data_IF_614482199856
#
_entry.id   IF_614482199856
#
_cell.length_a   1.000
_cell.length_b   1.000
_cell.length_c   1.000
_cell.angle_alpha   90.00
_cell.angle_beta   90.00
_cell.angle_gamma   90.00
#
_symmetry.space_group_name_H-M   'P 1'
#
loop_
_entity.id
_entity.type
_entity.pdbx_description
1 polymer ?
#
# COMPACT_ATOMS: atom_id res chain seq x y z
N UNK A 1 20.20 8.46 -36.58
CA UNK A 1 19.77 9.10 -34.89
C UNK A 1 20.17 8.61 -33.78
N UNK A 2 20.47 9.59 -32.83
CA UNK A 2 21.56 9.27 -32.03
C UNK A 2 20.16 9.40 -30.27
N UNK A 3 20.61 8.67 -29.54
CA UNK A 3 19.59 8.57 -28.61
C UNK A 3 20.28 9.53 -27.23
N UNK A 4 19.96 10.34 -26.46
CA UNK A 4 20.50 11.02 -25.85
C UNK A 4 19.41 10.74 -24.03
N UNK A 5 20.10 10.31 -22.97
CA UNK A 5 19.48 10.12 -22.06
C UNK A 5 19.53 11.21 -21.24
N UNK A 6 18.78 11.83 -20.41
CA UNK A 6 18.84 13.09 -19.96
C UNK A 6 18.20 12.61 -18.13
N UNK A 7 18.94 12.36 -17.45
CA UNK A 7 18.28 11.92 -16.33
C UNK A 7 18.12 13.21 -15.59
N UNK A 8 16.57 13.79 -15.28
CA UNK A 8 16.21 15.07 -14.11
C UNK A 8 15.61 14.12 -13.12
N UNK A 9 15.79 14.39 -12.04
CA UNK A 9 15.37 13.91 -10.65
C UNK A 9 14.61 12.21 -10.13
N UNK A 10 15.74 11.43 -10.94
CA UNK A 10 15.06 9.98 -10.56
C UNK A 10 14.08 9.49 -11.18
N UNK A 11 13.31 10.15 -12.29
CA UNK A 11 12.26 9.30 -13.59
C UNK A 11 12.08 8.68 -14.30
N UNK A 12 12.56 7.96 -14.95
CA UNK A 12 13.13 7.54 -16.27
C UNK A 12 11.56 7.78 -16.96
N UNK A 13 12.00 9.54 -18.35
CA UNK A 13 11.06 9.51 -19.15
C UNK A 13 11.66 9.17 -20.54
N UNK A 14 10.73 8.60 -21.21
CA UNK A 14 11.15 8.67 -22.81
C UNK A 14 10.43 9.62 -23.54
N UNK A 15 11.17 10.84 -24.27
CA UNK A 15 10.50 11.31 -24.87
C UNK A 15 11.12 11.26 -26.32
N UNK A 16 9.94 11.45 -27.28
CA UNK A 16 9.85 11.22 -28.49
C UNK A 16 10.20 12.94 -29.04
N UNK A 17 11.12 13.08 -29.91
CA UNK A 17 10.73 14.50 -30.62
C UNK A 17 10.23 14.42 -32.02
N UNK A 18 9.58 14.91 -32.19
CA UNK A 18 8.81 15.22 -33.65
C UNK A 18 8.79 16.61 -33.47
N UNK A 19 9.31 17.37 -34.32
CA UNK A 19 9.41 18.78 -34.66
C UNK A 19 7.89 19.62 -35.06
N UNK A 20 7.17 19.35 -34.05
CA UNK A 20 6.53 21.06 -33.95
C UNK A 20 6.15 21.12 -32.42
N UNK A 21 5.31 22.38 -32.05
CA UNK A 21 5.18 22.84 -30.73
C UNK A 21 4.07 21.26 -30.01
N UNK A 22 4.66 20.85 -28.58
CA UNK A 22 3.90 20.09 -28.02
C UNK A 22 4.16 20.45 -27.07
N UNK A 23 3.29 20.89 -25.98
CA UNK A 23 2.91 21.36 -25.00
C UNK A 23 3.22 19.75 -24.00
N UNK A 24 4.05 19.35 -23.45
CA UNK A 24 4.41 18.74 -22.84
C UNK A 24 2.84 18.24 -21.82
N UNK A 25 2.32 17.69 -22.06
CA UNK A 25 0.94 17.47 -21.02
C UNK A 25 1.31 16.06 -19.91
N UNK A 26 2.58 16.46 -19.24
CA UNK A 26 2.90 15.72 -17.90
C UNK A 26 1.44 15.02 -17.23
N UNK A 27 1.05 14.26 -18.10
CA UNK A 27 -0.28 13.82 -16.72
C UNK A 27 0.81 12.84 -15.85
N UNK A 28 0.19 14.01 -14.49
CA UNK A 28 0.54 13.55 -13.40
C UNK A 28 -0.60 12.73 -13.26
N UNK A 29 -0.04 10.96 -13.14
CA UNK A 29 -0.72 9.84 -12.45
C UNK A 29 -1.20 9.99 -11.08
N UNK A 30 -1.88 10.68 -10.89
CA UNK A 30 -2.48 10.88 -9.64
C UNK A 30 -3.24 9.13 -9.65
N UNK A 31 -2.03 8.49 -8.81
CA UNK A 31 -2.85 7.43 -8.42
C UNK A 31 -3.88 7.69 -7.23
N UNK A 32 -5.12 7.15 -7.31
CA UNK A 32 -6.03 6.95 -6.64
C UNK A 32 -5.39 6.58 -5.44
N UNK A 33 -4.95 7.48 -4.64
CA UNK A 33 -4.55 6.22 -2.69
C UNK A 33 -5.17 6.07 -2.63
N UNK A 34 -5.96 4.65 -2.68
CA UNK A 34 -7.01 4.04 -2.43
C UNK A 34 -6.39 3.73 -0.57
N UNK A 35 -6.89 3.89 -0.14
CA UNK A 35 -6.58 3.39 1.44
C UNK A 35 -6.80 1.82 1.79
N UNK A 36 -6.10 0.70 2.43
CA UNK A 36 -6.12 -0.16 2.72
C UNK A 36 -7.99 -0.47 3.02
N UNK A 37 -7.93 0.37 4.01
CA UNK A 37 -9.32 -0.35 4.46
C UNK A 37 -10.55 0.13 3.50
N UNK A 38 -10.62 1.11 2.49
CA UNK A 38 -11.39 1.66 1.45
C UNK A 38 -11.61 0.02 0.15
N UNK A 39 -10.76 -0.98 0.38
CA UNK A 39 -10.24 -2.07 0.27
C UNK A 39 -11.01 -3.23 0.08
N UNK A 40 -11.22 -3.46 1.93
CA UNK A 40 -11.69 -4.78 2.27
C UNK A 40 -12.54 -4.95 2.18
N UNK A 41 -13.84 -3.99 1.78
CA UNK A 41 -15.29 -4.38 1.72
C UNK A 41 -15.35 -4.25 0.48
N UNK A 42 -14.35 -4.54 -0.79
CA UNK A 42 -14.63 -4.52 -2.27
C UNK A 42 -13.77 -6.44 -2.36
N UNK A 43 -13.03 -5.97 -1.81
CA UNK A 43 -12.45 -7.67 -1.68
C UNK A 43 -13.60 -8.84 -1.78
N UNK A 44 -13.73 -9.42 -3.00
CA UNK A 44 -14.65 -10.39 -3.95
C UNK A 44 -13.64 -11.58 -4.68
N UNK A 45 -12.91 -11.40 -4.92
CA UNK A 45 -12.18 -12.14 -5.91
C UNK A 45 -10.35 -12.11 -5.66
N UNK A 46 -9.82 -13.14 -6.36
CA UNK A 46 -8.41 -13.01 -6.55
C UNK A 46 -7.88 -11.36 -6.93
N UNK A 47 -7.91 -10.71 -7.99
CA UNK A 47 -7.53 -9.74 -8.38
C UNK A 47 -8.32 -8.67 -7.56
N UNK A 48 -9.56 -8.34 -6.75
CA UNK A 48 -9.39 -7.43 -5.83
C UNK A 48 -8.74 -7.51 -4.68
N UNK A 49 -8.56 -8.91 -4.33
CA UNK A 49 -7.54 -9.18 -3.29
C UNK A 49 -6.40 -9.01 -3.55
N UNK A 50 -5.47 -9.23 -4.90
CA UNK A 50 -4.62 -8.34 -5.25
C UNK A 50 -3.99 -6.87 -5.09
N UNK A 51 -5.49 -6.10 -5.66
CA UNK A 51 -5.17 -4.98 -5.31
C UNK A 51 -5.30 -4.40 -3.78
N UNK A 52 -6.16 -4.82 -3.28
CA UNK A 52 -5.99 -4.40 -1.68
C UNK A 52 -4.26 -5.05 -1.15
N UNK A 53 -3.86 -6.10 -1.22
CA UNK A 53 -2.65 -5.87 -0.84
C UNK A 53 -1.27 -5.01 -1.57
N UNK A 54 -2.15 -4.74 -2.65
CA UNK A 54 -1.23 -3.85 -3.17
C UNK A 54 -0.71 -2.54 -2.61
N UNK A 55 -2.19 -1.71 -2.00
CA UNK A 55 -2.39 -0.80 -1.50
C UNK A 55 -1.62 -0.97 0.01
N UNK A 56 -1.71 -2.09 0.71
CA UNK A 56 -1.47 -2.40 1.89
C UNK A 56 -0.16 -2.27 1.92
N UNK A 57 1.02 -2.93 0.61
CA UNK A 57 2.41 -2.62 0.55
C UNK A 57 2.63 -1.23 0.79
N UNK A 58 1.94 -0.77 -0.38
CA UNK A 58 1.97 0.78 -0.53
C UNK A 58 2.26 1.53 0.85
N UNK A 59 1.76 1.01 1.57
CA UNK A 59 0.58 1.90 2.86
C UNK A 59 1.99 2.16 3.81
N UNK A 60 2.34 0.36 4.31
CA UNK A 60 3.44 0.01 4.87
C UNK A 60 4.52 0.63 4.15
N UNK A 61 5.15 0.75 3.07
CA UNK A 61 6.66 1.66 2.54
C UNK A 61 6.10 3.03 2.69
N UNK A 62 4.74 3.38 2.93
CA UNK A 62 4.92 5.09 3.13
C UNK A 62 5.35 5.13 4.43
N UNK A 63 4.91 4.65 5.89
CA UNK A 63 4.89 4.29 7.02
C UNK A 63 6.24 4.55 7.20
N UNK A 64 7.07 3.26 6.91
CA UNK A 64 8.47 2.92 7.01
C UNK A 64 9.36 3.92 6.52
N UNK A 65 9.20 4.95 5.61
CA UNK A 65 9.40 5.99 5.22
C UNK A 65 9.24 7.26 6.06
N UNK A 66 8.64 7.76 6.44
CA UNK A 66 7.73 8.47 7.65
C UNK A 66 8.43 7.65 9.20
N UNK A 67 8.72 6.87 9.46
CA UNK A 67 9.19 6.20 10.49
C UNK A 67 10.62 6.58 10.74
N UNK A 68 11.51 6.36 9.40
CA UNK A 68 12.71 6.68 9.45
C UNK A 68 13.04 8.49 9.40
N UNK A 69 12.33 9.33 9.20
CA UNK A 69 12.38 10.64 9.04
C UNK A 69 11.63 11.11 10.88
N UNK A 70 10.70 10.73 11.32
CA UNK A 70 10.79 10.70 12.44
C UNK A 70 9.52 9.69 13.44
N UNK A 71 10.29 9.30 14.22
CA UNK A 71 9.90 8.08 14.96
C UNK A 71 8.64 8.04 15.82
N UNK A 72 7.86 7.40 15.56
CA UNK A 72 6.52 7.85 16.49
C UNK A 72 6.62 7.04 17.74
N UNK A 73 6.07 7.49 18.84
CA UNK A 73 5.74 7.67 20.26
C UNK A 73 5.93 6.33 20.61
N UNK A 74 6.70 5.96 21.74
CA UNK A 74 6.73 4.15 21.25
C UNK A 74 5.23 3.15 22.31
N UNK A 75 4.79 4.47 22.37
CA UNK A 75 3.18 3.93 22.92
C UNK A 75 2.13 4.13 22.50
N UNK A 76 2.46 4.84 21.30
CA UNK A 76 1.33 4.99 19.68
C UNK A 76 1.53 3.75 18.66
N UNK A 77 0.48 4.38 17.86
CA UNK A 77 0.39 3.87 16.63
C UNK A 77 1.39 4.75 16.06
N UNK A 78 1.62 3.99 14.68
CA UNK A 78 2.44 4.73 13.51
C UNK A 78 1.82 5.74 12.32
N UNK A 79 2.44 6.34 12.11
CA UNK A 79 1.91 7.55 10.95
C UNK A 79 0.63 7.43 10.31
N UNK A 80 1.19 6.01 10.07
CA UNK A 80 -0.82 5.52 9.14
C UNK A 80 -1.12 4.42 9.55
N UNK A 81 -1.34 4.92 10.86
CA UNK A 81 -2.21 3.78 12.15
C UNK A 81 -1.42 2.38 12.24
N UNK A 82 -0.05 2.01 11.63
CA UNK A 82 0.06 0.87 12.34
C UNK A 82 0.75 0.71 13.56
N UNK A 83 -0.12 -0.83 14.38
CA UNK A 83 0.50 -1.11 15.38
C UNK A 83 1.07 -2.04 15.27
N UNK A 84 1.39 -2.68 14.50
CA UNK A 84 2.20 -3.63 14.65
C UNK A 84 3.54 -3.53 13.43
N UNK A 85 4.74 -3.12 13.92
CA UNK A 85 5.80 -2.93 12.55
C UNK A 85 6.69 -3.84 12.45
N UNK A 86 6.82 -4.97 12.96
CA UNK A 86 7.72 -6.20 12.77
C UNK A 86 6.95 -7.18 12.00
N UNK A 87 7.71 -8.00 11.28
CA UNK A 87 6.74 -9.47 11.37
C UNK A 87 5.87 -10.49 11.99
N UNK A 88 6.81 -10.34 13.46
CA UNK A 88 6.25 -10.90 14.21
C UNK A 88 4.81 -10.77 14.98
N UNK A 89 5.28 -9.08 15.57
CA UNK A 89 4.50 -8.43 16.00
C UNK A 89 2.51 -8.51 15.16
N UNK A 90 2.83 -8.54 13.92
CA UNK A 90 2.21 -8.21 12.69
C UNK A 90 1.60 -9.76 12.24
N UNK A 91 1.92 -10.93 12.32
CA UNK A 91 1.37 -12.35 12.69
C UNK A 91 0.76 -13.00 13.80
N UNK A 92 1.31 -12.45 15.08
CA UNK A 92 1.07 -12.40 16.07
C UNK A 92 -0.78 -12.05 16.14
N UNK A 93 -0.70 -10.51 15.78
CA UNK A 93 -2.11 -9.42 15.89
C UNK A 93 -2.41 -10.31 14.14
N UNK A 94 -2.36 -10.73 13.21
CA UNK A 94 -3.06 -11.49 12.67
C UNK A 94 -4.51 -12.28 13.56
N UNK A 95 -3.30 -13.46 13.96
CA UNK A 95 -3.96 -14.94 14.43
C UNK A 95 -4.57 -13.94 15.92
N UNK A 96 -4.64 -12.83 16.80
CA UNK A 96 -5.24 -12.72 17.90
C UNK A 96 -6.61 -12.34 17.55
N UNK A 97 -6.35 -10.97 16.31
CA UNK A 97 -7.74 -10.54 16.20
C UNK A 97 -8.51 -11.40 15.16
N UNK A 98 -8.08 -12.56 14.74
CA UNK A 98 -8.34 -13.46 13.57
C UNK A 98 -9.93 -14.15 15.04
N UNK A 99 -9.10 -14.47 15.84
CA UNK A 99 -9.88 -15.18 17.29
C UNK A 99 -10.83 -14.24 17.96
N UNK A 100 -10.42 -13.27 18.00
CA UNK A 100 -11.34 -11.96 18.46
C UNK A 100 -12.55 -12.03 17.20
N UNK A 101 -12.54 -12.32 16.60
CA UNK A 101 -13.53 -11.26 15.56
C UNK A 101 -14.26 -12.36 14.56
N UNK A 102 -15.76 -12.85 14.46
CA UNK A 102 -16.36 -13.86 14.04
C UNK A 102 -16.57 -13.87 12.21
N UNK A 103 -15.84 -14.93 11.99
CA UNK A 103 -15.56 -14.53 10.31
C UNK A 103 -16.41 -15.79 9.39
N UNK A 104 -16.87 -15.70 8.43
CA UNK A 104 -17.19 -16.74 7.90
C UNK A 104 -16.52 -18.41 7.94
N UNK A 105 -17.77 -19.58 8.69
CA UNK A 105 -17.63 -20.71 8.66
C UNK A 105 -16.50 -21.26 7.39
N UNK A 106 -17.08 -21.15 6.39
CA UNK A 106 -16.30 -20.90 4.68
C UNK A 106 -15.07 -20.18 4.81
N UNK A 107 -13.64 -20.39 3.84
CA UNK A 107 -12.91 -19.38 3.83
C UNK A 107 -13.27 -18.61 2.54
N UNK A 108 -13.12 -17.57 2.64
CA UNK A 108 -13.40 -16.68 1.29
C UNK A 108 -12.18 -15.69 0.99
N UNK A 109 -12.27 -14.61 -0.38
CA UNK A 109 -11.09 -13.58 -0.20
C UNK A 109 -10.81 -12.45 0.68
N UNK A 110 -12.49 -11.93 1.04
CA UNK A 110 -12.62 -11.38 2.21
C UNK A 110 -11.74 -11.81 3.40
N UNK A 111 -12.58 -12.94 3.65
CA UNK A 111 -11.70 -13.21 5.00
C UNK A 111 -9.79 -13.47 5.16
N UNK A 112 -9.46 -13.24 3.83
CA UNK A 112 -7.90 -13.22 3.90
C UNK A 112 -7.66 -11.79 3.80
N UNK A 113 -8.59 -11.02 3.40
CA UNK A 113 -7.99 -9.03 3.46
C UNK A 113 -8.08 -8.69 5.10
N UNK A 114 -9.21 -9.60 5.33
CA UNK A 114 -9.25 -8.83 6.46
C UNK A 114 -8.69 -9.35 7.95
N UNK A 115 -8.06 -10.71 7.62
CA UNK A 115 -7.41 -11.43 8.80
C UNK A 115 -5.53 -10.76 8.50
N UNK A 116 -5.38 -10.41 7.52
CA UNK A 116 -4.27 -9.45 7.01
C UNK A 116 -4.38 -7.83 7.56
N UNK A 117 -5.24 -7.55 7.30
CA UNK A 117 -5.74 -6.21 8.15
C UNK A 117 -5.53 -5.78 9.23
N UNK A 118 -6.31 -7.31 10.13
CA UNK A 118 -6.02 -7.66 11.99
C UNK A 118 -4.39 -7.15 11.97
N UNK A 119 -3.17 -7.62 11.40
CA UNK A 119 -1.79 -7.77 11.13
C UNK A 119 -1.53 -6.20 11.50
N UNK A 120 -2.20 -5.25 10.70
CA UNK A 120 -2.09 -3.62 10.58
C UNK A 120 -2.36 -2.88 11.96
N UNK A 121 -3.87 -3.17 12.43
CA UNK A 121 -4.77 -2.58 13.36
C UNK A 121 -4.83 -3.09 14.55
N UNK A 122 -4.42 -4.48 15.12
CA UNK A 122 -5.31 -5.14 15.77
C UNK A 122 -3.66 -4.81 16.94
N UNK A 123 -4.04 -4.38 18.37
CA UNK A 123 -3.09 -4.27 19.31
C UNK A 123 -2.48 -5.14 20.05
#
# INVERSE_FOLDING_TARGET
>A
MQKFWLVLNRKKCACFYTTFHIQTRCKTFKTNILEPFELIDKVNSLETFLDFLKALILDKRREDKKEKIEASPPYGNGHNGWENNDIASFLDAMHAGTKDNNFSKEPNWKNFAEIIYMGKIYE
#
